data_IF_302129466069
#
_entry.id   IF_302129466069
#
_cell.length_a   1.000
_cell.length_b   1.000
_cell.length_c   1.000
_cell.angle_alpha   90.00
_cell.angle_beta   90.00
_cell.angle_gamma   90.00
#
_symmetry.space_group_name_H-M   'P 1'
#
loop_
_entity.id
_entity.type
_entity.pdbx_description
1 polymer ?
#
# COMPACT_ATOMS: atom_id res chain seq x y z
N UNK A 1 30.81 11.26 -0.55
CA UNK A 1 30.88 9.58 -0.02
C UNK A 1 29.89 9.28 1.44
N UNK A 2 28.61 8.59 1.06
CA UNK A 2 27.81 8.43 2.22
C UNK A 2 28.24 7.63 3.44
N UNK A 3 28.36 7.84 4.37
CA UNK A 3 28.66 6.45 5.46
C UNK A 3 27.47 5.96 5.89
N UNK A 4 27.38 4.44 5.97
CA UNK A 4 26.16 3.49 5.98
C UNK A 4 26.98 2.76 7.43
N UNK A 5 26.12 2.72 8.53
CA UNK A 5 26.58 1.85 9.80
C UNK A 5 25.79 0.63 9.23
N UNK A 6 26.24 -0.49 9.60
CA UNK A 6 25.81 -1.75 8.93
C UNK A 6 25.85 -3.10 10.29
N UNK A 7 24.82 -3.61 10.88
CA UNK A 7 25.23 -5.21 11.93
C UNK A 7 26.09 -5.88 11.12
N UNK A 8 26.63 -6.51 11.81
CA UNK A 8 27.63 -7.65 11.08
C UNK A 8 26.87 -8.56 10.51
N UNK A 9 24.98 -9.29 10.47
CA UNK A 9 24.95 -9.84 10.12
C UNK A 9 23.94 -9.10 9.09
N UNK A 10 23.95 -8.17 8.09
CA UNK A 10 23.35 -7.51 7.17
C UNK A 10 23.36 -7.90 6.24
N UNK A 11 22.65 -8.22 5.12
CA UNK A 11 22.61 -8.35 3.83
C UNK A 11 23.54 -7.62 3.17
N UNK A 12 24.71 -7.98 2.56
CA UNK A 12 25.45 -7.60 1.40
C UNK A 12 24.96 -6.69 0.38
N UNK A 13 23.65 -7.32 0.11
CA UNK A 13 22.48 -6.23 -1.19
C UNK A 13 22.04 -4.98 -0.04
N UNK A 14 21.79 -4.95 1.19
CA UNK A 14 21.48 -4.36 1.49
C UNK A 14 22.22 -2.69 1.34
N UNK A 15 23.52 -2.85 1.71
CA UNK A 15 24.45 -1.70 1.34
C UNK A 15 23.91 -1.58 -0.39
N UNK A 16 24.03 -1.79 -1.57
CA UNK A 16 24.12 -2.08 -2.77
C UNK A 16 22.96 -1.03 -2.70
N UNK A 17 21.50 -1.75 -2.06
CA UNK A 17 20.19 -1.08 -2.06
C UNK A 17 20.11 0.46 -2.00
N UNK A 18 20.70 0.27 -0.77
CA UNK A 18 21.18 1.96 -0.12
C UNK A 18 21.53 2.82 -1.13
N UNK A 19 22.73 2.32 -1.63
CA UNK A 19 23.54 3.02 -2.49
C UNK A 19 22.22 3.39 -3.94
N UNK A 20 21.76 2.71 -4.47
CA UNK A 20 21.48 2.37 -5.09
C UNK A 20 19.95 3.62 -5.41
N UNK A 21 19.29 3.69 -4.34
CA UNK A 21 17.91 4.02 -3.70
C UNK A 21 18.64 5.63 -3.42
N UNK A 22 19.58 5.91 -3.16
CA UNK A 22 20.23 7.37 -2.76
C UNK A 22 21.13 8.00 -3.61
N UNK A 23 21.56 7.01 -4.85
CA UNK A 23 21.98 7.81 -6.08
C UNK A 23 23.35 7.79 -5.91
N UNK A 24 23.88 7.46 -5.06
CA UNK A 24 25.03 8.06 -4.64
C UNK A 24 25.86 6.57 -3.98
N UNK A 25 27.76 6.93 -4.12
CA UNK A 25 28.19 5.60 -3.66
C UNK A 25 28.30 5.91 -1.81
N UNK A 26 27.80 4.57 -1.19
CA UNK A 26 27.53 4.54 -0.21
C UNK A 26 28.81 3.21 0.70
N UNK A 27 29.29 3.70 1.71
CA UNK A 27 30.50 3.15 2.25
C UNK A 27 30.02 2.64 3.47
N UNK A 28 30.23 1.41 3.46
CA UNK A 28 29.47 0.69 4.59
C UNK A 28 30.60 0.35 5.52
N UNK A 29 30.44 0.36 7.06
CA UNK A 29 31.09 0.35 8.27
C UNK A 29 30.12 -0.09 9.22
N UNK A 30 30.61 -1.31 9.60
CA UNK A 30 30.40 -2.47 10.60
C UNK A 30 29.96 -1.76 12.12
N UNK A 31 28.76 -1.81 12.68
CA UNK A 31 28.86 -0.58 13.72
C UNK A 31 28.25 -1.88 15.10
N UNK A 32 28.79 -1.73 16.28
CA UNK A 32 28.15 -2.40 17.32
C UNK A 32 26.54 -2.11 17.19
N UNK A 33 25.48 -3.74 17.79
CA UNK A 33 24.39 -3.47 17.15
C UNK A 33 23.33 -2.46 18.02
N UNK A 34 23.69 -2.38 19.39
CA UNK A 34 23.32 -1.65 20.40
C UNK A 34 23.43 0.11 20.12
N UNK A 35 24.25 0.35 19.25
CA UNK A 35 24.94 1.59 19.27
C UNK A 35 23.86 1.91 17.20
N UNK A 36 24.05 0.96 16.48
CA UNK A 36 22.77 1.37 15.60
C UNK A 36 21.83 1.61 15.82
N UNK A 37 21.10 0.58 16.82
CA UNK A 37 19.89 0.70 17.04
C UNK A 37 19.62 2.08 18.22
N UNK A 38 20.13 2.17 18.76
CA UNK A 38 20.17 4.10 19.54
C UNK A 38 20.21 5.01 18.27
N UNK A 39 20.73 4.65 17.54
CA UNK A 39 21.31 5.61 16.14
C UNK A 39 19.78 5.65 15.16
N UNK A 40 19.29 4.59 14.97
CA UNK A 40 17.74 4.35 14.52
C UNK A 40 16.74 5.07 15.45
N UNK A 41 16.76 4.89 16.49
CA UNK A 41 15.82 5.37 17.49
C UNK A 41 15.99 6.60 17.59
N UNK A 42 17.20 7.41 17.62
CA UNK A 42 17.35 8.85 17.47
C UNK A 42 17.00 9.22 16.26
N UNK A 43 17.13 8.78 15.10
CA UNK A 43 17.11 9.71 13.63
C UNK A 43 15.60 9.40 13.89
N UNK A 44 14.70 8.47 13.97
CA UNK A 44 13.06 8.87 14.42
C UNK A 44 12.57 9.59 14.87
N UNK A 45 13.19 9.56 16.41
CA UNK A 45 12.86 10.75 17.22
C UNK A 45 13.24 11.75 16.96
N UNK A 46 14.22 12.14 16.34
CA UNK A 46 14.77 13.59 15.34
C UNK A 46 13.56 14.13 14.58
N UNK A 47 12.99 12.66 13.62
CA UNK A 47 12.39 13.48 12.42
C UNK A 47 10.92 12.92 13.09
N UNK A 48 10.62 12.55 14.87
CA UNK A 48 9.22 12.32 15.14
C UNK A 48 9.52 12.97 16.37
N UNK A 49 9.06 14.53 16.16
CA UNK A 49 9.09 15.50 17.73
C UNK A 49 7.96 14.98 18.68
N UNK A 50 8.39 14.04 19.79
CA UNK A 50 7.24 13.45 20.14
C UNK A 50 7.19 12.23 20.13
N UNK A 51 6.42 11.04 21.39
CA UNK A 51 7.05 10.81 22.72
C UNK A 51 7.72 9.70 22.95
N UNK A 52 8.22 9.81 24.49
CA UNK A 52 9.86 9.42 25.10
C UNK A 52 8.90 7.95 25.43
N UNK A 53 10.35 7.15 25.48
CA UNK A 53 10.59 5.55 25.98
C UNK A 53 9.87 5.68 27.44
N UNK A 54 9.36 4.26 27.46
CA UNK A 54 9.98 3.26 28.77
C UNK A 54 10.01 1.99 28.99
N UNK A 55 11.38 2.13 29.39
CA UNK A 55 12.63 0.62 28.60
C UNK A 55 12.29 -0.22 30.02
N UNK A 56 12.44 -1.81 29.42
CA UNK A 56 12.82 -3.11 30.20
C UNK A 56 12.05 -3.30 31.49
N UNK A 57 11.20 -4.73 30.87
CA UNK A 57 11.97 -5.99 31.72
C UNK A 57 11.23 -7.02 31.08
N UNK A 58 12.24 -8.23 30.90
CA UNK A 58 11.70 -9.27 30.26
C UNK A 58 10.67 -10.30 31.52
N UNK A 59 9.99 -10.81 30.67
CA UNK A 59 9.38 -12.75 30.71
C UNK A 59 7.74 -12.57 30.31
N UNK A 60 7.57 -13.39 29.06
CA UNK A 60 6.61 -14.25 29.12
C UNK A 60 5.21 -13.91 28.90
N UNK A 61 5.01 -13.20 27.62
CA UNK A 61 3.30 -12.79 27.30
C UNK A 61 2.86 -13.04 25.62
N UNK A 62 2.46 -14.17 25.96
CA UNK A 62 1.77 -14.21 24.29
C UNK A 62 0.42 -13.60 24.11
N UNK A 63 0.06 -12.45 24.80
CA UNK A 63 -1.32 -12.26 25.01
C UNK A 63 -1.47 -10.39 24.75
N UNK A 64 -0.42 -10.10 24.92
CA UNK A 64 -0.13 -8.51 25.32
C UNK A 64 -0.44 -7.06 24.50
N UNK A 65 -0.64 -7.11 23.08
CA UNK A 65 -0.33 -6.23 22.49
C UNK A 65 -1.97 -5.77 21.94
N UNK A 66 -3.03 -6.45 21.87
CA UNK A 66 -3.97 -6.50 21.21
C UNK A 66 -5.23 -5.99 22.87
N UNK A 67 -4.62 -6.97 23.96
CA UNK A 67 -5.12 -6.60 25.62
C UNK A 67 -4.56 -5.33 25.91
N UNK A 68 -3.31 -4.62 25.56
CA UNK A 68 -2.92 -3.30 25.74
C UNK A 68 -3.50 -2.15 25.14
N UNK A 69 -4.07 -2.99 23.72
CA UNK A 69 -4.42 -1.57 22.86
C UNK A 69 -5.99 -1.37 23.16
N UNK A 70 -6.75 -2.49 24.07
CA UNK A 70 -8.14 -2.54 24.48
C UNK A 70 -8.51 -1.92 25.59
N UNK A 71 -7.52 -2.42 26.68
CA UNK A 71 -7.39 -1.24 27.65
C UNK A 71 -6.52 -0.14 27.81
N UNK A 72 -5.94 0.45 26.85
CA UNK A 72 -5.81 1.79 26.38
C UNK A 72 -6.72 2.24 25.66
N UNK A 73 -7.71 1.34 24.99
CA UNK A 73 -8.88 2.10 24.40
C UNK A 73 -10.16 2.34 25.37
N UNK A 74 -9.84 1.31 26.57
CA UNK A 74 -11.15 1.62 27.74
C UNK A 74 -10.56 3.01 28.52
N UNK A 75 -9.10 3.03 28.75
CA UNK A 75 -8.87 4.42 29.75
C UNK A 75 -8.90 5.94 28.75
N UNK A 76 -8.17 5.67 27.75
CA UNK A 76 -8.00 6.73 27.09
C UNK A 76 -9.38 7.54 26.05
N UNK A 77 -10.56 6.49 26.43
CA UNK A 77 -11.55 7.55 25.51
C UNK A 77 -11.84 8.98 26.04
N UNK A 78 -11.30 9.52 27.43
CA UNK A 78 -11.56 10.83 27.16
C UNK A 78 -10.34 11.55 27.32
N UNK A 79 -9.39 11.81 26.99
CA UNK A 79 -8.31 12.86 26.23
C UNK A 79 -7.58 12.57 25.27
N UNK A 80 -7.99 13.85 24.76
CA UNK A 80 -7.24 14.41 23.22
C UNK A 80 -5.83 14.19 22.73
N UNK A 81 -5.90 13.85 21.85
CA UNK A 81 -5.83 14.36 20.65
C UNK A 81 -6.25 13.69 18.73
N UNK A 82 -7.77 13.49 18.68
CA UNK A 82 -8.44 13.70 17.98
C UNK A 82 -8.89 12.23 16.94
N UNK A 83 -7.79 11.13 17.09
CA UNK A 83 -8.19 10.13 15.89
C UNK A 83 -8.83 9.16 17.13
N UNK A 84 -9.65 8.57 17.25
CA UNK A 84 -9.62 7.24 18.26
C UNK A 84 -8.82 5.40 17.21
N UNK A 85 -8.76 4.72 18.36
CA UNK A 85 -8.16 3.63 18.09
C UNK A 85 -8.07 2.41 16.78
N UNK A 86 -9.30 3.02 16.54
CA UNK A 86 -9.79 2.29 15.50
C UNK A 86 -9.70 2.97 14.12
N UNK A 87 -9.41 4.36 13.97
CA UNK A 87 -8.82 4.94 12.96
C UNK A 87 -6.99 4.73 12.78
N UNK A 88 -6.52 4.69 13.83
CA UNK A 88 -4.96 4.57 13.77
C UNK A 88 -4.64 2.41 13.11
N UNK A 89 -5.85 2.01 13.81
CA UNK A 89 -6.06 0.52 13.20
C UNK A 89 -5.96 0.34 11.48
N UNK A 90 -6.53 1.02 11.24
CA UNK A 90 -7.41 1.34 9.54
C UNK A 90 -6.27 1.61 8.87
N UNK A 91 -5.44 3.10 9.32
CA UNK A 91 -4.83 3.83 8.35
C UNK A 91 -3.52 2.59 8.42
N UNK A 92 -3.07 1.87 9.90
CA UNK A 92 -2.15 0.68 9.85
C UNK A 92 -2.09 -0.01 8.39
N UNK A 93 -3.41 -0.52 8.60
CA UNK A 93 -3.85 -2.16 7.56
C UNK A 93 -3.45 -1.07 6.05
N UNK A 94 -3.75 -0.42 6.33
CA UNK A 94 -3.34 0.71 4.91
C UNK A 94 -1.89 0.55 4.33
N UNK A 95 -1.48 1.04 5.57
CA UNK A 95 0.28 1.19 4.83
C UNK A 95 0.91 0.19 4.97
N UNK A 96 0.51 -0.82 6.06
CA UNK A 96 1.08 -2.29 6.06
C UNK A 96 0.46 -2.95 4.40
N UNK A 97 -0.60 -2.72 4.02
CA UNK A 97 -1.15 -3.62 2.94
C UNK A 97 -0.31 -2.97 1.44
N UNK A 98 0.69 -1.78 1.67
CA UNK A 98 0.76 -0.74 0.71
C UNK A 98 2.20 -1.50 0.65
N UNK A 99 3.20 -1.29 1.82
CA UNK A 99 4.42 -1.71 1.95
C UNK A 99 4.59 -3.55 1.62
N UNK A 100 3.37 -4.22 1.84
CA UNK A 100 3.51 -5.06 1.71
C UNK A 100 3.24 -5.67 -0.13
N UNK A 101 2.96 -4.35 -1.26
CA UNK A 101 2.64 -4.77 -2.42
C UNK A 101 1.30 -5.08 -2.96
N UNK A 102 0.24 -4.99 -1.99
CA UNK A 102 -1.04 -5.57 -1.89
C UNK A 102 -1.92 -4.47 -2.81
N UNK A 103 -2.71 -5.22 -3.44
CA UNK A 103 -3.87 -4.81 -4.80
C UNK A 103 -4.88 -4.93 -4.10
N UNK A 104 -5.69 -5.31 -3.06
CA UNK A 104 -6.34 -5.15 -2.44
C UNK A 104 -6.75 -5.68 -1.25
N UNK A 105 -7.17 -4.99 0.30
CA UNK A 105 -7.92 -5.30 1.15
C UNK A 105 -8.86 -5.70 1.18
N UNK A 106 -9.19 -7.09 2.28
CA UNK A 106 -10.66 -7.33 2.48
C UNK A 106 -10.72 -7.45 3.87
N UNK A 107 -11.93 -6.78 4.56
CA UNK A 107 -12.29 -6.62 5.98
C UNK A 107 -13.67 -8.13 5.77
N UNK A 108 -13.35 -9.46 6.27
CA UNK A 108 -14.44 -10.29 5.36
C UNK A 108 -15.06 -10.70 7.04
N UNK A 109 -16.17 -10.30 7.67
CA UNK A 109 -16.72 -10.90 8.73
C UNK A 109 -17.53 -12.69 8.88
N UNK A 110 -16.82 -13.28 9.90
CA UNK A 110 -17.41 -14.89 9.95
C UNK A 110 -18.23 -14.52 11.19
N UNK A 111 -18.93 -15.66 11.38
CA UNK A 111 -19.52 -16.06 12.85
C UNK A 111 -19.07 -15.55 14.02
N UNK A 112 -17.33 -15.90 14.21
CA UNK A 112 -16.87 -16.21 15.65
C UNK A 112 -15.62 -14.97 15.58
N UNK A 113 -15.46 -14.68 14.25
CA UNK A 113 -14.22 -13.73 14.04
C UNK A 113 -14.31 -12.73 12.64
N UNK A 114 -13.39 -12.14 12.70
CA UNK A 114 -12.96 -10.83 11.02
C UNK A 114 -11.91 -11.01 10.62
N UNK A 115 -12.17 -11.43 9.39
CA UNK A 115 -10.70 -11.70 8.63
C UNK A 115 -10.15 -10.98 8.18
N UNK A 116 -9.03 -10.02 8.25
CA UNK A 116 -8.58 -9.07 7.59
C UNK A 116 -7.42 -9.66 6.69
N UNK A 117 -7.51 -9.50 5.05
CA UNK A 117 -6.62 -10.07 4.45
C UNK A 117 -6.10 -9.24 2.95
N UNK A 118 -5.29 -9.56 2.71
CA UNK A 118 -4.64 -8.92 1.36
C UNK A 118 -4.80 -9.76 0.47
N UNK A 119 -4.79 -9.22 -1.31
CA UNK A 119 -4.17 -9.84 -2.18
C UNK A 119 -2.76 -9.18 -2.57
N UNK A 120 -2.21 -10.24 -3.00
CA UNK A 120 -0.47 -10.47 -2.72
C UNK A 120 -0.44 -10.91 -4.04
N UNK A 121 0.40 -10.70 -5.03
CA UNK A 121 0.32 -11.45 -6.30
C UNK A 121 -1.02 -11.79 -6.80
N UNK A 122 -2.16 -11.22 -6.87
CA UNK A 122 -3.07 -12.35 -7.26
C UNK A 122 -3.94 -13.03 -5.94
N UNK A 123 -3.24 -13.79 -5.43
CA UNK A 123 -3.64 -14.34 -4.11
C UNK A 123 -3.96 -13.34 -3.02
N UNK A 124 -5.28 -14.32 -2.32
CA UNK A 124 -5.50 -13.57 -1.07
C UNK A 124 -4.72 -14.55 -0.10
N UNK A 125 -4.25 -13.63 0.70
CA UNK A 125 -3.50 -14.18 2.20
C UNK A 125 -4.62 -13.78 3.33
N UNK A 126 -4.68 -14.25 4.52
CA UNK A 126 -5.12 -14.06 5.75
C UNK A 126 -3.74 -13.52 6.40
N UNK A 127 -3.93 -11.94 6.72
CA UNK A 127 -3.23 -11.56 7.63
C UNK A 127 -3.29 -11.59 9.41
N UNK A 128 -4.50 -10.97 9.38
CA UNK A 128 -4.95 -11.30 10.81
C UNK A 128 -6.34 -11.23 10.98
N UNK A 129 -6.43 -12.34 12.39
CA UNK A 129 -8.09 -12.48 12.28
C UNK A 129 -8.36 -11.36 13.77
N UNK A 130 -9.66 -10.95 13.89
CA UNK A 130 -9.70 -9.49 14.82
C UNK A 130 -10.96 -10.22 15.61
N UNK A 131 -11.34 -9.78 16.39
CA UNK A 131 -12.56 -10.04 17.39
C UNK A 131 -13.91 -9.46 16.26
N UNK A 132 -15.17 -10.09 15.88
CA UNK A 132 -16.35 -9.83 15.36
C UNK A 132 -16.49 -8.48 16.09
N UNK A 133 -15.99 -7.87 16.96
CA UNK A 133 -16.87 -6.56 17.61
C UNK A 133 -16.23 -5.30 17.09
N UNK A 134 -14.96 -5.76 16.21
CA UNK A 134 -14.24 -4.87 15.59
C UNK A 134 -14.60 -4.53 13.64
N UNK A 135 -15.40 -5.27 13.76
CA UNK A 135 -16.14 -5.47 12.46
C UNK A 135 -16.83 -3.86 12.36
N UNK A 136 -17.64 -3.53 12.99
CA UNK A 136 -18.43 -2.51 12.41
C UNK A 136 -17.81 -0.72 12.53
N UNK A 137 -17.17 -0.69 13.57
CA UNK A 137 -16.18 -0.03 13.85
C UNK A 137 -14.65 0.30 12.37
N UNK A 138 -14.25 -0.81 12.48
CA UNK A 138 -13.47 -0.85 10.99
C UNK A 138 -14.34 -0.29 9.61
N UNK A 139 -15.34 -1.29 9.25
CA UNK A 139 -15.75 -0.67 8.21
C UNK A 139 -16.91 0.67 8.39
N UNK A 140 -16.84 0.87 9.19
CA UNK A 140 -17.04 2.53 10.11
C UNK A 140 -16.45 3.15 9.24
N UNK A 141 -15.24 3.53 9.66
CA UNK A 141 -14.05 4.35 9.15
C UNK A 141 -13.30 4.41 8.38
N UNK A 142 -14.11 3.14 7.02
CA UNK A 142 -13.65 2.41 5.98
C UNK A 142 -14.36 3.47 5.16
N UNK A 143 -16.05 3.98 5.51
CA UNK A 143 -16.93 4.39 4.79
C UNK A 143 -16.47 6.01 5.16
N UNK A 144 -16.44 6.73 6.01
CA UNK A 144 -15.73 7.67 6.30
C UNK A 144 -15.11 7.82 5.81
N UNK A 145 -13.86 7.18 5.14
CA UNK A 145 -12.75 7.41 3.97
C UNK A 145 -13.44 7.65 2.41
N UNK A 146 -14.13 6.72 2.49
CA UNK A 146 -14.67 6.61 0.78
C UNK A 146 -16.05 7.96 0.54
N UNK A 147 -16.08 8.65 1.99
CA UNK A 147 -17.37 9.59 1.79
C UNK A 147 -18.99 8.94 1.50
N UNK A 148 -19.35 7.58 2.51
CA UNK A 148 -20.47 6.73 1.92
C UNK A 148 -20.95 6.90 3.63
N UNK A 149 -21.92 6.18 3.33
CA UNK A 149 -23.23 6.78 4.38
C UNK A 149 -22.72 5.40 5.37
N UNK A 150 -22.43 5.72 6.53
CA UNK A 150 -22.40 5.10 7.48
C UNK A 150 -23.44 4.16 8.48
N UNK A 151 -24.79 5.07 8.27
CA UNK A 151 -25.93 4.85 8.84
C UNK A 151 -26.52 3.67 8.00
N UNK A 152 -26.59 3.75 6.78
CA UNK A 152 -26.88 3.00 5.82
C UNK A 152 -26.10 1.49 5.84
N UNK A 153 -26.67 0.35 6.18
CA UNK A 153 -25.59 -0.60 6.17
C UNK A 153 -26.44 -2.09 5.45
N UNK A 154 -27.35 -1.96 4.80
CA UNK A 154 -28.55 -2.92 4.70
C UNK A 154 -28.32 -2.73 2.87
N UNK A 155 -27.52 -2.08 2.14
CA UNK A 155 -27.53 -1.95 0.56
C UNK A 155 -25.85 -2.10 0.79
N UNK A 156 -25.55 -2.21 -0.60
CA UNK A 156 -23.66 -2.23 -1.00
C UNK A 156 -23.88 -0.73 -1.46
N UNK A 157 -22.56 -0.17 -0.94
CA UNK A 157 -22.06 1.04 -1.28
C UNK A 157 -20.77 1.38 -1.71
N UNK A 158 -20.24 2.14 -2.90
CA UNK A 158 -19.34 2.13 -3.33
C UNK A 158 -18.60 3.85 -3.40
N UNK A 159 -17.44 3.58 -2.78
CA UNK A 159 -16.86 5.49 -2.45
C UNK A 159 -15.53 5.20 -3.03
N UNK A 160 -14.76 6.74 -3.18
CA UNK A 160 -13.27 6.63 -3.43
C UNK A 160 -13.17 7.65 -2.52
N UNK A 161 -11.54 7.33 -2.42
CA UNK A 161 -10.49 8.28 -1.83
C UNK A 161 -9.05 8.38 -1.98
N UNK A 162 -8.43 9.48 -2.13
CA UNK A 162 -7.20 9.46 -1.90
C UNK A 162 -6.30 9.68 -1.15
N UNK A 163 -5.61 8.89 -0.56
CA UNK A 163 -4.44 9.01 0.32
C UNK A 163 -3.19 9.45 -0.19
N UNK A 164 -2.41 10.42 0.54
CA UNK A 164 -1.20 10.98 0.17
C UNK A 164 0.03 10.20 1.06
N UNK A 165 1.05 9.65 0.57
CA UNK A 165 1.96 9.18 1.53
C UNK A 165 3.59 9.68 1.32
N UNK A 166 4.11 9.90 2.68
CA UNK A 166 5.08 11.31 2.17
C UNK A 166 4.99 11.91 1.52
N UNK A 167 6.10 12.62 1.04
CA UNK A 167 6.06 14.03 0.20
C UNK A 167 5.86 13.51 -1.13
N UNK A 168 4.77 13.45 -1.38
CA UNK A 168 4.55 12.92 -3.31
C UNK A 168 4.31 12.20 -3.73
N UNK A 169 3.56 10.58 -3.12
CA UNK A 169 2.79 9.27 -3.62
C UNK A 169 1.76 9.68 -3.47
N UNK A 170 0.29 9.68 -4.33
CA UNK A 170 -1.05 9.52 -3.74
C UNK A 170 -1.57 7.75 -4.52
N UNK A 171 -2.02 7.89 -3.35
CA UNK A 171 -3.26 6.36 -3.75
C UNK A 171 -4.21 6.56 -3.59
N UNK A 172 -5.03 6.30 -5.16
CA UNK A 172 -6.84 6.39 -5.10
C UNK A 172 -6.98 4.85 -4.78
N UNK A 173 -7.85 5.08 -3.91
CA UNK A 173 -8.68 4.16 -2.74
C UNK A 173 -10.12 3.86 -3.66
N UNK A 174 -10.61 2.66 -3.95
CA UNK A 174 -11.48 2.21 -4.45
C UNK A 174 -12.79 1.54 -3.19
N UNK A 175 -13.30 1.71 -3.12
CA UNK A 175 -14.05 1.31 -1.25
C UNK A 175 -15.21 0.54 -1.50
N UNK A 176 -15.75 -0.78 -1.65
CA UNK A 176 -16.87 -1.01 -1.76
C UNK A 176 -17.26 -1.84 -0.28
N UNK A 177 -18.64 -1.50 -0.06
CA UNK A 177 -19.40 -2.39 1.01
C UNK A 177 -20.42 -3.08 0.89
N UNK A 178 -20.15 -4.20 1.20
CA UNK A 178 -21.63 -5.05 0.72
C UNK A 178 -22.41 -5.55 2.32
N UNK A 179 -23.31 -5.81 2.19
CA UNK A 179 -24.47 -6.52 3.52
C UNK A 179 -23.94 -8.10 3.20
N UNK A 180 -23.93 -8.63 4.68
CA UNK A 180 -23.77 -9.95 5.05
C UNK A 180 -24.47 -10.41 5.71
N UNK A 181 -24.28 -12.09 6.46
CA UNK A 181 -25.01 -12.52 7.41
C UNK A 181 -24.13 -12.11 8.89
N UNK A 182 -23.46 -11.95 8.58
CA UNK A 182 -22.24 -11.62 9.87
C UNK A 182 -22.36 -10.18 10.34
N UNK A 183 -22.45 -9.54 9.39
CA UNK A 183 -21.99 -7.35 9.44
C UNK A 183 -21.84 -7.32 8.14
N UNK A 184 -20.77 -6.46 8.21
CA UNK A 184 -20.72 -5.77 6.37
C UNK A 184 -19.39 -5.85 6.04
N UNK A 185 -19.21 -6.50 4.33
CA UNK A 185 -17.32 -6.99 3.87
C UNK A 185 -17.43 -5.57 3.02
N UNK A 186 -15.95 -4.99 3.71
CA UNK A 186 -15.25 -4.21 2.92
C UNK A 186 -14.29 -4.72 2.17
N UNK A 187 -14.23 -3.92 1.10
CA UNK A 187 -13.15 -4.25 0.39
C UNK A 187 -12.52 -2.59 -0.30
N UNK A 188 -11.25 -2.47 0.15
CA UNK A 188 -10.43 -1.41 -0.48
C UNK A 188 -9.42 -2.04 -1.78
N UNK A 189 -9.36 -1.20 -2.49
CA UNK A 189 -8.60 -1.73 -3.91
C UNK A 189 -7.61 -0.77 -3.66
N UNK A 190 -6.32 -1.20 -3.74
CA UNK A 190 -5.30 0.17 -4.11
C UNK A 190 -4.57 0.16 -4.99
N UNK A 191 -4.43 1.66 -5.38
CA UNK A 191 -4.29 2.03 -7.56
C UNK A 191 -3.63 3.05 -7.03
N UNK A 192 -1.86 2.73 -7.55
CA UNK A 192 -1.09 3.91 -7.64
C UNK A 192 -1.44 4.86 -8.45
N UNK A 193 -1.56 5.89 -8.12
CA UNK A 193 -1.92 6.84 -9.38
C UNK A 193 -0.69 7.52 -10.03
N UNK A 194 0.69 7.11 -9.48
CA UNK A 194 1.59 7.44 -10.01
C UNK A 194 2.57 7.14 -10.95
N UNK A 195 3.35 5.56 -10.16
CA UNK A 195 3.86 5.14 -11.08
C UNK A 195 3.21 3.28 -11.40
N UNK A 196 3.18 3.39 -12.71
CA UNK A 196 2.59 1.86 -13.13
C UNK A 196 4.06 1.93 -13.69
N UNK A 197 5.09 0.62 -13.45
CA UNK A 197 6.31 0.23 -13.72
C UNK A 197 6.08 0.19 -14.89
N UNK A 198 6.97 0.62 -15.86
CA UNK A 198 6.84 0.56 -17.36
C UNK A 198 6.19 1.27 -18.09
N UNK A 199 5.33 2.40 -18.01
CA UNK A 199 4.83 3.29 -18.67
C UNK A 199 5.69 3.85 -19.93
N UNK A 200 6.83 3.64 -20.08
CA UNK A 200 7.73 4.44 -20.73
C UNK A 200 8.20 3.46 -22.23
N UNK A 201 7.73 2.34 -22.26
CA UNK A 201 8.02 1.43 -23.25
C UNK A 201 7.47 0.01 -23.56
N UNK A 202 7.49 -0.88 -24.32
CA UNK A 202 7.01 -1.77 -24.54
C UNK A 202 7.56 -3.28 -23.94
N UNK A 203 8.85 -3.04 -23.74
CA UNK A 203 10.15 -3.79 -23.43
C UNK A 203 9.97 -4.14 -21.90
N UNK A 204 9.75 -2.85 -21.29
CA UNK A 204 9.90 -3.02 -19.56
C UNK A 204 8.30 -3.39 -19.22
N UNK A 205 7.11 -3.96 -19.55
CA UNK A 205 5.95 -4.95 -20.27
C UNK A 205 5.81 -5.93 -20.22
N UNK A 206 7.27 -6.57 -21.08
CA UNK A 206 7.31 -7.80 -21.38
C UNK A 206 7.28 -8.05 -22.92
N UNK A 207 6.63 -7.06 -23.38
CA UNK A 207 6.77 -7.50 -25.18
C UNK A 207 7.97 -7.96 -25.72
N UNK A 208 7.67 -8.75 -26.45
CA UNK A 208 8.70 -9.12 -27.18
C UNK A 208 8.97 -8.32 -27.97
N UNK A 209 10.40 -8.35 -28.48
CA UNK A 209 11.02 -7.38 -29.79
C UNK A 209 10.03 -8.12 -30.65
N UNK A 210 10.25 -9.08 -31.83
CA UNK A 210 9.17 -9.85 -32.91
C UNK A 210 7.47 -9.25 -32.75
N UNK A 211 7.20 -8.70 -31.15
CA UNK A 211 5.56 -8.47 -31.54
C UNK A 211 5.70 -6.73 -31.42
N UNK A 212 6.50 -6.06 -31.04
CA UNK A 212 6.33 -4.84 -30.05
C UNK A 212 6.07 -3.73 -31.61
N UNK A 213 6.95 -3.97 -32.69
CA UNK A 213 7.19 -3.32 -34.33
C UNK A 213 6.02 -4.00 -34.82
N UNK A 214 4.84 -5.13 -34.80
CA UNK A 214 3.65 -5.55 -35.37
C UNK A 214 3.02 -4.95 -35.11
N UNK A 215 3.35 -4.89 -33.22
CA UNK A 215 1.96 -3.80 -32.33
C UNK A 215 1.65 -2.44 -32.88
N UNK A 216 3.49 -1.83 -32.80
CA UNK A 216 3.02 -0.29 -33.10
C UNK A 216 2.77 0.01 -34.64
N UNK A 217 3.20 -0.77 -35.50
CA UNK A 217 2.34 -0.34 -36.87
C UNK A 217 1.00 -0.77 -37.04
N UNK A 218 -0.23 -1.53 -36.62
CA UNK A 218 -0.94 -1.53 -36.38
C UNK A 218 -1.80 -0.77 -35.68
N UNK A 219 -1.46 -0.26 -34.33
CA UNK A 219 -1.60 1.01 -33.77
C UNK A 219 -1.67 2.42 -34.33
N UNK A 220 -0.26 2.39 -35.02
CA UNK A 220 -0.19 3.58 -35.95
C UNK A 220 -0.92 4.00 -37.55
N UNK A 221 -1.48 3.05 -37.71
CA UNK A 221 -2.79 2.96 -38.93
C UNK A 221 -3.66 4.54 -37.86
N UNK A 222 -4.26 5.46 -39.47
CA UNK A 222 -4.68 6.14 -39.61
C UNK A 222 -6.24 6.16 -39.37
N UNK A 223 -6.83 4.81 -39.66
CA UNK A 223 -7.92 4.02 -39.47
C UNK A 223 -7.69 2.57 -39.11
N UNK A 224 -8.61 2.49 -38.20
CA UNK A 224 -8.85 0.98 -37.99
C UNK A 224 -9.15 0.83 -36.71
N UNK A 225 -9.18 -0.33 -35.89
CA UNK A 225 -9.80 -1.18 -34.70
C UNK A 225 -8.42 -2.35 -34.20
N UNK A 226 -8.11 -1.50 -32.47
CA UNK A 226 -6.85 -2.65 -32.58
C UNK A 226 -7.45 -3.02 -30.99
N UNK A 227 -7.83 -4.42 -30.65
CA UNK A 227 -8.16 -5.16 -29.66
C UNK A 227 -7.41 -5.79 -28.74
N UNK A 228 -7.21 -5.07 -27.50
CA UNK A 228 -6.59 -6.12 -26.34
C UNK A 228 -7.22 -6.71 -25.55
N UNK A 229 -7.03 -8.03 -25.37
CA UNK A 229 -8.32 -8.77 -24.95
C UNK A 229 -7.52 -9.35 -23.37
N UNK A 230 -8.25 -10.54 -22.68
CA UNK A 230 -7.92 -10.68 -21.54
C UNK A 230 -7.82 -10.61 -20.19
N UNK A 231 -7.90 -11.31 -19.25
CA UNK A 231 -8.80 -11.63 -17.83
C UNK A 231 -8.50 -10.73 -17.55
N UNK A 232 -9.30 -10.16 -16.04
CA UNK A 232 -9.18 -9.03 -15.21
C UNK A 232 -7.80 -8.86 -14.84
N UNK A 233 -7.13 -8.05 -14.54
CA UNK A 233 -5.29 -7.77 -13.73
C UNK A 233 -4.50 -8.37 -15.13
N UNK A 234 -4.18 -8.66 -16.08
CA UNK A 234 -3.52 -8.77 -17.32
C UNK A 234 -2.88 -7.99 -18.05
N UNK A 235 -2.59 -7.10 -17.75
CA UNK A 235 -2.12 -5.46 -17.92
C UNK A 235 -2.74 -4.66 -19.04
N UNK A 236 -3.92 -5.29 -19.48
CA UNK A 236 -4.61 -5.01 -21.04
C UNK A 236 -4.67 -3.10 -20.58
N UNK A 237 -5.08 -2.84 -19.86
CA UNK A 237 -5.14 -1.21 -19.59
C UNK A 237 -3.89 -0.33 -19.57
N UNK A 238 -2.73 -1.22 -18.98
CA UNK A 238 -1.14 -0.60 -18.98
C UNK A 238 -0.76 -0.57 -20.65
N UNK A 239 -1.23 -1.61 -21.28
CA UNK A 239 -0.64 -1.75 -22.70
C UNK A 239 -1.35 -0.77 -23.54
N UNK A 240 -2.59 -0.28 -23.13
CA UNK A 240 -3.54 0.54 -24.02
C UNK A 240 -2.78 1.70 -23.83
N UNK A 241 -2.41 2.72 -22.49
CA UNK A 241 -2.11 3.28 -22.19
C UNK A 241 -0.69 4.16 -22.63
N UNK A 242 0.58 3.18 -22.61
CA UNK A 242 1.62 2.92 -23.01
C UNK A 242 1.70 3.18 -24.53
N UNK A 243 0.21 2.74 -25.36
CA UNK A 243 0.18 2.67 -26.68
C UNK A 243 -0.22 4.19 -27.16
N UNK A 244 -0.95 4.91 -26.44
CA UNK A 244 -1.64 6.15 -26.65
C UNK A 244 -0.60 7.28 -26.07
N UNK A 245 0.45 7.02 -25.26
CA UNK A 245 1.34 7.67 -24.79
C UNK A 245 2.50 8.10 -26.04
N UNK A 246 3.13 6.68 -26.24
CA UNK A 246 4.19 6.64 -27.51
C UNK A 246 3.38 7.57 -28.54
N UNK A 247 2.13 6.89 -28.84
CA UNK A 247 1.23 7.66 -30.44
C UNK A 247 1.22 9.49 -29.69
N UNK A 248 0.91 10.24 -28.82
CA UNK A 248 1.04 11.44 -28.37
C UNK A 248 2.28 11.52 -29.17
N UNK A 249 3.29 11.35 -28.25
CA UNK A 249 4.32 11.60 -28.39
C UNK A 249 5.51 11.53 -29.51
N UNK A 250 4.77 10.54 -30.79
CA UNK A 250 5.39 10.89 -31.63
C UNK A 250 4.95 11.70 -32.70
N UNK A 251 3.26 12.64 -32.42
CA UNK A 251 2.71 13.68 -32.82
C UNK A 251 3.20 15.01 -32.68
N UNK A 252 3.80 14.86 -31.35
CA UNK A 252 4.20 16.10 -30.58
C UNK A 252 5.87 16.22 -31.02
N UNK A 253 6.49 15.23 -31.61
CA UNK A 253 7.60 15.41 -32.65
C UNK A 253 7.79 15.92 -34.17
N UNK A 254 7.00 15.28 -34.32
CA UNK A 254 6.36 16.14 -35.62
C UNK A 254 5.63 17.02 -36.09
N UNK A 255 5.06 17.84 -34.71
CA UNK A 255 4.96 19.53 -34.65
C UNK A 255 6.13 20.75 -34.64
N UNK A 256 6.84 19.91 -33.80
CA UNK A 256 8.41 20.49 -33.89
C UNK A 256 9.00 20.48 -34.41
N UNK A 257 9.18 20.60 -36.03
CA UNK A 257 9.41 20.30 -36.60
C UNK A 257 9.26 21.20 -38.22
#
# INVERSE_FOLDING_TARGET
MEQLLIADRSDPAAVFNVGVRLGVAVEATVGDEQAIAERIDAAYASAQGHETETTASDQAEDGTDVERLLQLADRDLLSTEGKGPVVKLVDAMVFEALGRGASDIHVQPLADRTLVRYRLDGVLQTIREVSPKLTAPIVSRIKVMGRMDIAERRIPQDGRATVAIGSGRSIDLRISTLPTSYGERAVVRLLDVGHGPGLDDFRSLGMPDAVEPRFLRAAGRASGIVLVTGPTGSGKTTTLYTTLRLARDAQRTRRSA
#
